data_IF_077057794851
#
_entry.id   IF_077057794851
#
_cell.length_a   1.000
_cell.length_b   1.000
_cell.length_c   1.000
_cell.angle_alpha   90.00
_cell.angle_beta   90.00
_cell.angle_gamma   90.00
#
_symmetry.space_group_name_H-M   'P 1'
#
loop_
_entity.id
_entity.type
_entity.pdbx_description
1 polymer ?
#
# COMPACT_ATOMS: atom_id res chain seq x y z
N UNK A 1 -9.97 -14.67 40.40
CA UNK A 1 -11.07 -13.31 40.04
C UNK A 1 -9.94 -12.08 39.46
N UNK A 2 -10.76 -11.85 38.42
CA UNK A 2 -9.36 -11.00 38.15
C UNK A 2 -8.66 -9.39 38.80
N UNK A 3 -7.99 -9.46 39.29
CA UNK A 3 -7.83 -8.21 40.24
C UNK A 3 -7.79 -6.68 39.23
N UNK A 4 -7.47 -6.50 37.91
CA UNK A 4 -7.28 -6.36 37.45
C UNK A 4 -8.57 -5.53 36.55
N UNK A 5 -9.98 -6.52 36.68
CA UNK A 5 -10.96 -5.53 36.67
C UNK A 5 -11.62 -4.80 37.29
N UNK A 6 -11.23 -4.93 38.51
CA UNK A 6 -11.48 -4.47 40.16
C UNK A 6 -10.92 -2.89 39.81
N UNK A 7 -9.69 -3.18 39.77
CA UNK A 7 -8.67 -2.07 39.50
C UNK A 7 -9.23 -0.68 38.38
N UNK A 8 -9.24 -1.60 36.77
CA UNK A 8 -10.16 -0.98 35.90
C UNK A 8 -11.86 0.07 36.28
N UNK A 9 -12.04 -0.45 37.24
CA UNK A 9 -12.99 -0.25 37.38
C UNK A 9 -13.02 0.63 39.04
N UNK A 10 -12.43 0.74 39.72
CA UNK A 10 -11.89 1.71 40.43
C UNK A 10 -11.40 3.20 39.85
N UNK A 11 -10.34 2.83 38.90
CA UNK A 11 -9.56 3.91 38.17
C UNK A 11 -10.83 4.68 37.27
N UNK A 12 -11.90 4.01 37.01
CA UNK A 12 -13.10 4.55 35.97
C UNK A 12 -13.91 5.41 36.89
N UNK A 13 -14.23 4.74 38.30
CA UNK A 13 -14.95 5.55 38.80
C UNK A 13 -14.81 6.70 39.84
N UNK A 14 -13.25 6.45 39.76
CA UNK A 14 -12.45 7.39 40.92
C UNK A 14 -11.50 9.00 39.87
N UNK A 15 -12.17 8.52 38.60
CA UNK A 15 -11.74 10.03 37.60
C UNK A 15 -12.18 10.66 38.20
N UNK A 16 -10.99 11.63 37.85
CA UNK A 16 -11.60 13.30 38.04
C UNK A 16 -12.78 13.88 37.05
N UNK A 17 -13.86 14.67 37.94
CA UNK A 17 -14.76 15.15 37.48
C UNK A 17 -15.02 15.71 36.56
N UNK A 18 -13.43 16.52 35.63
CA UNK A 18 -13.71 17.14 34.62
C UNK A 18 -14.19 16.83 33.66
N UNK A 19 -14.97 16.14 33.16
CA UNK A 19 -16.07 15.23 32.62
C UNK A 19 -16.48 16.46 31.35
N UNK A 20 -16.01 16.20 30.17
CA UNK A 20 -16.21 16.64 29.09
C UNK A 20 -17.87 16.69 28.95
N UNK A 21 -18.56 17.57 29.24
CA UNK A 21 -19.94 18.30 28.72
C UNK A 21 -20.02 17.59 27.48
N UNK A 22 -20.94 16.51 26.73
CA UNK A 22 -21.29 15.60 25.60
C UNK A 22 -20.29 15.07 24.90
N UNK A 23 -19.68 14.91 25.53
CA UNK A 23 -18.62 13.68 25.31
C UNK A 23 -18.73 12.20 25.71
N UNK A 24 -19.12 11.52 24.37
CA UNK A 24 -19.69 9.79 24.73
C UNK A 24 -18.96 8.99 24.97
N UNK A 25 -17.42 9.20 25.70
CA UNK A 25 -16.71 8.70 26.33
C UNK A 25 -16.92 8.43 28.11
N UNK A 26 -16.95 10.11 28.26
CA UNK A 26 -17.35 10.20 29.99
C UNK A 26 -16.53 9.84 30.71
N UNK A 27 -15.16 9.06 30.52
CA UNK A 27 -14.25 8.72 31.38
C UNK A 27 -12.56 9.81 31.43
N UNK A 28 -11.58 9.32 32.19
CA UNK A 28 -11.03 10.71 33.12
C UNK A 28 -10.03 10.93 31.82
N UNK A 29 -9.82 12.42 31.92
CA UNK A 29 -8.42 13.11 30.71
C UNK A 29 -7.03 12.76 30.82
N UNK A 30 -6.67 12.87 29.74
CA UNK A 30 -4.82 12.65 29.98
C UNK A 30 -4.23 14.05 29.00
N UNK A 31 -3.23 14.13 29.40
CA UNK A 31 -2.62 15.53 29.28
C UNK A 31 -2.21 14.87 27.73
N UNK A 32 -0.94 16.18 27.55
CA UNK A 32 -0.17 16.33 26.56
C UNK A 32 1.17 15.85 26.79
N UNK A 33 2.17 15.42 26.37
CA UNK A 33 3.70 15.89 26.87
C UNK A 33 4.44 16.59 25.80
N UNK A 34 5.76 16.46 26.57
CA UNK A 34 6.51 17.22 25.38
C UNK A 34 6.47 18.91 25.21
N UNK A 35 7.09 19.54 24.44
CA UNK A 35 7.30 20.99 24.23
C UNK A 35 6.05 21.38 23.33
N UNK A 36 5.24 21.98 23.84
CA UNK A 36 4.03 22.42 22.85
C UNK A 36 4.97 23.58 21.64
N UNK A 37 5.57 24.34 21.87
CA UNK A 37 6.62 24.83 21.06
C UNK A 37 7.37 23.80 20.26
N UNK A 38 7.45 22.75 20.00
CA UNK A 38 8.41 21.65 18.94
C UNK A 38 7.70 21.82 17.61
N UNK A 39 9.01 21.92 16.87
CA UNK A 39 8.58 21.60 15.16
C UNK A 39 7.60 20.62 14.79
N UNK A 40 7.53 19.36 16.02
CA UNK A 40 6.86 18.03 15.37
C UNK A 40 5.89 18.02 16.23
N UNK A 41 4.62 17.59 15.91
CA UNK A 41 3.43 16.99 16.50
C UNK A 41 2.75 15.95 16.30
N UNK A 42 3.14 14.91 17.40
CA UNK A 42 2.32 13.54 16.99
C UNK A 42 0.98 13.60 17.70
N UNK A 43 -0.37 13.16 16.91
CA UNK A 43 -1.57 13.13 17.34
C UNK A 43 -2.22 11.44 17.18
N UNK A 44 -2.29 10.83 18.49
CA UNK A 44 -3.01 9.56 18.69
C UNK A 44 -3.99 9.20 18.72
N UNK A 45 -4.77 8.10 18.50
CA UNK A 45 -6.13 8.27 18.70
C UNK A 45 -7.04 8.53 20.13
N UNK A 46 -6.51 8.21 21.02
CA UNK A 46 -7.43 8.15 22.75
C UNK A 46 -6.49 7.49 23.87
N UNK A 47 -6.53 7.90 24.66
CA UNK A 47 -5.97 7.27 26.07
C UNK A 47 -5.86 5.67 26.30
N UNK A 48 -5.04 5.04 26.11
CA UNK A 48 -4.80 3.77 26.93
C UNK A 48 -5.15 3.74 28.52
N UNK A 49 -5.01 2.95 29.47
CA UNK A 49 -5.22 2.24 30.68
C UNK A 49 -3.63 2.83 31.59
N UNK A 50 -2.63 2.45 30.85
CA UNK A 50 -1.37 3.22 31.31
C UNK A 50 -1.38 4.75 31.46
N UNK A 51 -1.82 5.08 30.17
CA UNK A 51 -1.90 6.54 29.74
C UNK A 51 -2.85 7.50 31.01
N UNK A 52 -4.05 6.60 31.40
CA UNK A 52 -5.10 7.10 32.59
C UNK A 52 -4.52 7.08 33.67
N UNK A 53 -3.28 6.02 34.39
CA UNK A 53 -2.65 5.81 35.72
C UNK A 53 -1.83 6.96 35.83
N UNK A 54 -0.73 6.90 34.89
CA UNK A 54 0.45 7.78 35.11
C UNK A 54 0.21 9.27 34.27
N UNK A 55 -0.67 9.78 33.39
CA UNK A 55 -1.11 10.67 33.33
C UNK A 55 -1.13 11.49 32.17
N UNK A 56 0.11 10.94 31.37
CA UNK A 56 1.13 11.30 30.09
C UNK A 56 0.51 10.03 28.91
N UNK A 57 0.57 10.91 27.56
CA UNK A 57 0.08 10.18 26.20
C UNK A 57 1.15 9.40 26.14
N UNK A 58 0.80 7.81 25.36
CA UNK A 58 1.66 6.76 24.76
C UNK A 58 2.82 6.21 25.59
N UNK A 59 2.37 6.29 26.93
CA UNK A 59 3.32 5.19 27.57
C UNK A 59 3.00 3.70 27.72
N UNK A 60 2.12 3.38 26.95
CA UNK A 60 1.27 1.68 27.37
C UNK A 60 1.82 0.72 26.11
N UNK A 61 1.30 0.08 25.85
CA UNK A 61 2.51 -0.70 25.00
C UNK A 61 2.39 -0.49 23.40
N UNK A 62 1.49 0.07 23.36
CA UNK A 62 1.80 0.99 21.67
C UNK A 62 2.94 2.29 22.26
N UNK A 63 3.41 2.63 23.03
CA UNK A 63 3.85 3.67 23.23
C UNK A 63 5.70 3.08 23.35
N UNK A 64 5.81 1.90 23.59
CA UNK A 64 6.51 1.23 24.29
C UNK A 64 7.34 0.74 22.97
N UNK A 65 6.55 1.22 21.24
CA UNK A 65 7.20 0.81 19.82
C UNK A 65 7.11 2.01 19.32
N UNK A 66 6.59 3.00 19.43
CA UNK A 66 6.66 4.38 18.86
C UNK A 66 8.01 5.10 19.66
N UNK A 67 8.47 5.28 20.88
CA UNK A 67 9.19 5.57 21.46
C UNK A 67 10.45 4.54 21.25
N UNK A 68 10.59 3.75 20.23
CA UNK A 68 12.19 3.10 19.92
C UNK A 68 12.33 4.26 18.67
N UNK A 69 11.82 4.71 17.85
CA UNK A 69 11.74 5.93 16.57
C UNK A 69 11.70 7.27 16.79
N UNK A 70 10.81 7.35 17.70
CA UNK A 70 10.74 8.71 18.34
C UNK A 70 11.24 9.19 19.52
N UNK A 71 12.04 10.19 19.88
CA UNK A 71 12.26 10.44 21.49
C UNK A 71 11.25 10.65 22.10
N UNK A 72 11.83 10.66 23.51
CA UNK A 72 11.00 10.55 24.62
C UNK A 72 11.85 11.55 25.76
N UNK A 73 12.86 12.50 25.16
CA UNK A 73 12.75 13.72 25.64
C UNK A 73 12.34 14.61 26.07
N UNK A 74 11.61 15.15 25.35
CA UNK A 74 10.58 16.26 25.43
C UNK A 74 10.76 17.19 23.85
N UNK A 75 11.66 16.82 22.84
CA UNK A 75 11.61 17.16 21.80
C UNK A 75 10.27 17.14 20.60
N UNK A 76 9.47 16.22 21.00
CA UNK A 76 8.40 16.13 20.21
C UNK A 76 7.42 16.59 20.59
N UNK A 77 6.58 17.23 20.53
CA UNK A 77 4.99 17.28 20.89
C UNK A 77 3.92 16.05 21.11
N UNK A 78 3.20 15.55 21.84
CA UNK A 78 2.26 14.34 21.78
C UNK A 78 0.70 15.06 22.59
N UNK A 79 -0.57 14.89 21.29
CA UNK A 79 -1.42 14.96 21.68
C UNK A 79 -2.10 14.05 21.57
N UNK A 80 -3.73 13.67 21.69
CA UNK A 80 -4.53 12.53 21.48
C UNK A 80 -5.30 13.61 20.94
N UNK A 81 -6.39 12.94 19.82
CA UNK A 81 -7.68 13.62 19.24
C UNK A 81 -8.78 13.38 20.32
N UNK A 82 -8.73 12.49 21.02
CA UNK A 82 -9.87 12.28 21.81
C UNK A 82 -9.12 12.25 23.62
N UNK A 83 -9.13 13.38 24.16
CA UNK A 83 -8.33 13.80 25.21
C UNK A 83 -8.84 12.90 26.34
N UNK A 84 -10.08 11.79 26.53
CA UNK A 84 -10.51 11.36 27.65
C UNK A 84 -10.65 9.47 27.35
N UNK A 85 -10.20 8.96 28.07
CA UNK A 85 -10.93 7.32 28.31
C UNK A 85 -11.87 6.89 27.88
N UNK A 86 -11.65 5.66 26.65
CA UNK A 86 -13.03 5.63 25.84
C UNK A 86 -14.14 4.47 26.96
N UNK A 87 -14.10 4.86 28.64
CA UNK A 87 -14.41 3.97 29.60
C UNK A 87 -15.85 3.35 29.10
N UNK A 88 -16.57 4.24 28.69
CA UNK A 88 -18.01 4.01 28.20
C UNK A 88 -18.39 3.13 26.35
N UNK A 89 -17.14 3.17 26.14
CA UNK A 89 -17.06 2.67 24.19
C UNK A 89 -16.92 0.91 24.52
N UNK A 90 -17.60 0.00 24.27
CA UNK A 90 -17.74 -1.27 23.89
C UNK A 90 -17.09 -1.83 22.84
N UNK A 91 -15.72 -1.81 22.30
CA UNK A 91 -15.08 -1.40 21.49
C UNK A 91 -14.94 -2.54 20.21
N UNK A 92 -16.42 -2.80 20.21
CA UNK A 92 -17.22 -3.95 18.68
C UNK A 92 -18.37 -3.06 18.21
N UNK A 93 -18.56 -3.57 17.02
CA UNK A 93 -19.40 -3.25 15.77
C UNK A 93 -19.45 -1.59 15.60
N UNK A 94 -20.64 -1.42 14.69
CA UNK A 94 -21.21 0.00 14.19
C UNK A 94 -21.66 0.81 15.02
N UNK A 95 -21.47 0.05 16.23
CA UNK A 95 -22.15 1.65 17.25
C UNK A 95 -20.71 2.07 18.28
N UNK A 96 -19.86 1.00 18.29
CA UNK A 96 -18.48 1.50 19.01
C UNK A 96 -17.56 2.43 18.02
N UNK A 97 -17.83 1.82 16.83
CA UNK A 97 -17.73 3.33 15.36
C UNK A 97 -17.85 4.35 15.49
N UNK A 98 -19.16 4.58 15.79
CA UNK A 98 -19.85 6.01 15.86
C UNK A 98 -19.64 6.66 16.81
N UNK A 99 -19.58 6.18 18.49
CA UNK A 99 -19.17 6.71 19.72
C UNK A 99 -17.54 7.38 19.27
N UNK A 100 -17.06 6.87 18.80
CA UNK A 100 -15.15 6.88 18.22
C UNK A 100 -15.47 8.42 17.69
N UNK A 101 -16.49 8.55 16.31
CA UNK A 101 -16.13 9.21 15.41
C UNK A 101 -17.10 10.88 16.35
N UNK A 102 -18.00 10.12 16.99
CA UNK A 102 -18.65 11.51 17.89
C UNK A 102 -17.83 11.96 18.87
N UNK A 103 -17.09 11.01 19.65
CA UNK A 103 -15.56 11.81 20.14
C UNK A 103 -14.70 12.51 19.75
N UNK A 104 -14.44 11.99 18.90
CA UNK A 104 -13.41 12.64 17.45
C UNK A 104 -13.69 14.71 17.39
N UNK A 105 -15.21 14.30 17.22
CA UNK A 105 -15.82 15.54 16.48
C UNK A 105 -15.93 16.60 18.14
N UNK A 106 -16.29 16.28 18.92
CA UNK A 106 -16.41 17.04 20.48
C UNK A 106 -14.92 17.63 20.78
N UNK A 107 -14.40 16.82 20.61
CA UNK A 107 -12.52 16.90 20.95
C UNK A 107 -11.91 17.92 19.56
N UNK A 108 -12.34 17.97 18.96
CA UNK A 108 -11.97 18.46 17.63
C UNK A 108 -11.79 19.88 17.72
N UNK A 109 -12.12 20.73 18.15
CA UNK A 109 -12.04 22.27 18.61
C UNK A 109 -10.97 22.48 19.41
N UNK A 110 -10.37 21.72 20.74
CA UNK A 110 -9.55 22.15 21.69
C UNK A 110 -8.47 21.35 21.01
N UNK A 111 -8.46 19.94 20.07
CA UNK A 111 -7.13 19.88 19.55
C UNK A 111 -6.43 20.83 18.77
N UNK A 112 -7.28 21.56 17.89
CA UNK A 112 -6.76 22.87 17.14
C UNK A 112 -6.56 23.94 17.86
N UNK A 113 -7.67 24.10 18.89
CA UNK A 113 -6.30 25.28 19.62
C UNK A 113 -5.18 24.90 20.19
N UNK A 114 -4.62 23.79 20.48
CA UNK A 114 -3.86 23.18 21.47
C UNK A 114 -2.25 23.07 19.79
N UNK A 115 -2.90 23.23 18.93
CA UNK A 115 -1.70 23.04 17.59
C UNK A 115 -1.68 24.47 16.97
N UNK A 116 -2.84 25.43 17.03
CA UNK A 116 -3.20 26.74 16.42
C UNK A 116 -2.45 27.98 17.06
N UNK A 117 -1.74 27.16 18.74
CA UNK A 117 -0.88 28.11 20.44
C UNK A 117 0.35 28.18 19.19
N UNK A 118 0.95 27.15 18.57
CA UNK A 118 2.24 27.57 18.02
C UNK A 118 2.77 27.12 16.89
N UNK A 119 3.58 27.60 16.31
CA UNK A 119 3.90 27.13 14.72
C UNK A 119 4.70 25.80 15.04
N UNK A 120 3.72 24.63 13.88
CA UNK A 120 4.69 23.57 13.33
C UNK A 120 5.23 23.55 12.44
N UNK A 121 6.43 22.62 12.27
CA UNK A 121 6.69 22.48 11.26
C UNK A 121 5.95 21.35 10.40
N UNK A 122 5.58 20.11 10.98
CA UNK A 122 4.85 18.61 10.92
C UNK A 122 3.66 18.43 11.82
N UNK A 123 2.61 18.20 11.20
CA UNK A 123 2.04 17.25 12.10
C UNK A 123 1.47 15.69 11.38
N UNK A 124 1.88 14.79 12.57
CA UNK A 124 1.83 13.42 12.49
C UNK A 124 0.38 12.47 12.74
N UNK A 125 -0.14 12.66 12.05
CA UNK A 125 -1.48 11.54 12.00
C UNK A 125 -1.67 10.47 12.50
N UNK A 126 -1.73 9.68 13.53
CA UNK A 126 -1.61 8.34 14.09
C UNK A 126 -2.67 7.84 13.89
N UNK A 127 -3.52 6.90 12.80
CA UNK A 127 -4.73 6.51 12.71
C UNK A 127 -5.66 7.48 12.17
N UNK A 128 -6.82 6.51 12.13
CA UNK A 128 -7.84 7.42 10.98
C UNK A 128 -9.02 8.39 12.12
N UNK A 129 -8.67 8.48 13.22
CA UNK A 129 -9.21 8.93 14.18
C UNK A 129 -8.99 10.20 14.29
N UNK A 130 -7.28 10.65 14.43
CA UNK A 130 -6.31 11.58 14.00
C UNK A 130 -6.67 12.26 12.55
N UNK A 131 -6.04 11.47 11.86
CA UNK A 131 -6.13 12.30 10.47
C UNK A 131 -7.60 13.13 10.14
N UNK A 132 -8.71 12.66 11.14
CA UNK A 132 -10.03 12.61 10.64
C UNK A 132 -9.90 14.38 11.14
N UNK A 133 -9.93 13.93 12.45
CA UNK A 133 -9.88 15.25 14.07
C UNK A 133 -9.04 16.53 13.15
N UNK A 134 -8.24 16.18 12.84
CA UNK A 134 -6.99 17.44 12.21
C UNK A 134 -7.49 17.96 11.02
N UNK A 135 -8.13 17.03 9.51
CA UNK A 135 -8.10 17.57 8.27
C UNK A 135 -10.26 18.17 8.17
N UNK A 136 -11.10 17.41 9.61
CA UNK A 136 -12.47 17.82 9.12
C UNK A 136 -12.64 16.79 8.43
N UNK A 137 -12.41 15.62 7.61
CA UNK A 137 -12.42 14.94 6.25
C UNK A 137 -12.95 13.84 7.16
N UNK A 138 -14.03 13.63 6.94
CA UNK A 138 -14.37 12.21 8.28
C UNK A 138 -14.42 10.47 7.39
N UNK A 139 -14.72 10.71 5.93
CA UNK A 139 -14.44 9.63 5.49
C UNK A 139 -13.28 9.09 5.34
N UNK A 140 -11.82 9.86 5.18
CA UNK A 140 -10.73 9.60 5.21
C UNK A 140 -10.47 8.26 5.77
N UNK A 141 -9.91 7.12 4.63
CA UNK A 141 -9.33 5.92 4.71
C UNK A 141 -7.41 6.30 4.33
N UNK A 142 -7.13 6.54 6.06
CA UNK A 142 -5.24 6.35 6.48
C UNK A 142 -4.80 5.57 5.56
N UNK A 143 -5.38 4.34 5.31
CA UNK A 143 -4.43 3.30 4.39
C UNK A 143 -4.55 3.39 3.09
N UNK A 144 -5.18 4.93 2.39
CA UNK A 144 -4.89 5.46 0.86
C UNK A 144 -4.24 6.38 0.76
N UNK A 145 -3.81 7.34 2.18
CA UNK A 145 -3.13 8.15 2.31
C UNK A 145 -1.84 8.33 2.96
N UNK A 146 -1.40 7.10 4.07
CA UNK A 146 -0.26 6.73 4.43
C UNK A 146 0.95 7.61 4.32
N UNK A 147 2.26 8.12 4.65
CA UNK A 147 3.52 8.59 3.95
C UNK A 147 3.34 9.29 2.89
N UNK A 148 2.19 10.57 3.08
CA UNK A 148 1.99 11.77 2.32
C UNK A 148 1.84 12.78 3.11
N UNK A 149 1.86 14.19 2.58
CA UNK A 149 1.92 15.42 3.43
C UNK A 149 0.60 16.21 2.43
N UNK A 150 -0.42 16.01 3.57
CA UNK A 150 -1.69 16.97 3.12
C UNK A 150 -1.47 18.03 3.43
N UNK A 151 -1.63 18.94 3.08
CA UNK A 151 -1.63 20.31 2.92
C UNK A 151 -2.70 21.24 3.87
N UNK A 152 -2.06 21.84 5.00
CA UNK A 152 -2.85 22.16 5.95
C UNK A 152 -2.55 23.52 6.73
N UNK A 153 -2.91 24.54 6.65
CA UNK A 153 -2.70 25.43 7.68
C UNK A 153 -2.23 25.35 9.27
N UNK A 154 -2.27 24.41 9.61
CA UNK A 154 -1.64 23.96 11.08
C UNK A 154 -0.65 24.05 11.13
N UNK A 155 0.21 22.82 10.08
CA UNK A 155 1.76 23.28 9.85
C UNK A 155 2.33 23.42 8.64
N UNK A 156 3.63 24.08 8.97
CA UNK A 156 4.43 24.26 7.11
C UNK A 156 4.27 23.23 6.07
N UNK A 157 4.73 22.11 6.70
CA UNK A 157 4.52 20.83 5.65
C UNK A 157 3.17 20.18 5.63
N UNK A 158 2.11 21.07 6.13
CA UNK A 158 0.95 19.91 6.55
C UNK A 158 1.06 18.97 7.24
N UNK A 159 -0.15 18.05 7.25
CA UNK A 159 -0.26 17.33 8.08
C UNK A 159 0.33 15.17 7.11
N UNK A 160 0.82 14.95 7.81
CA UNK A 160 1.41 13.43 7.58
C UNK A 160 0.71 12.33 8.06
N UNK A 161 -0.43 11.46 7.64
CA UNK A 161 -1.07 10.38 8.15
C UNK A 161 0.01 8.86 8.18
N UNK A 162 0.45 8.49 9.56
CA UNK A 162 0.77 7.32 9.85
C UNK A 162 -0.43 6.36 10.30
N UNK A 163 -0.01 5.01 10.06
CA UNK A 163 -0.65 3.80 10.66
C UNK A 163 -0.45 3.57 12.22
N UNK A 164 -1.69 3.90 12.49
CA UNK A 164 -1.25 3.59 14.66
C UNK A 164 -0.91 2.12 14.92
N UNK A 165 -0.05 2.30 15.65
CA UNK A 165 0.88 1.22 16.28
C UNK A 165 0.06 -0.14 16.97
N UNK A 166 -1.38 0.40 17.25
CA UNK A 166 -2.15 -0.40 17.56
C UNK A 166 -2.90 -1.64 16.82
N UNK A 167 -2.51 -1.15 15.00
CA UNK A 167 -2.61 -2.02 13.99
C UNK A 167 -1.95 -2.90 13.82
N UNK A 168 -1.03 -2.77 13.87
CA UNK A 168 0.46 -3.54 13.89
C UNK A 168 0.48 -4.61 15.28
N UNK A 169 -0.22 -4.23 16.01
CA UNK A 169 -0.43 -5.19 16.98
C UNK A 169 -1.31 -6.44 16.86
N UNK A 170 -2.19 -6.02 16.13
CA UNK A 170 -3.79 -6.88 15.19
C UNK A 170 -3.36 -7.58 14.34
N UNK A 171 -2.01 -7.35 13.91
CA UNK A 171 -1.75 -7.74 12.49
C UNK A 171 -2.34 -7.47 11.29
N UNK A 172 -2.79 -6.23 11.57
CA UNK A 172 -3.83 -5.43 10.12
C UNK A 172 -3.09 -4.46 9.79
N UNK A 173 -1.79 -4.11 9.50
CA UNK A 173 -0.59 -3.16 9.23
C UNK A 173 0.48 -3.75 9.08
N UNK A 174 1.10 -3.18 8.48
CA UNK A 174 2.73 -3.31 8.28
C UNK A 174 3.65 -2.75 9.01
N UNK A 175 4.52 -2.95 10.03
CA UNK A 175 5.45 -2.80 10.20
C UNK A 175 6.73 -1.55 9.41
N UNK A 176 7.09 -2.37 8.13
CA UNK A 176 8.16 -1.73 7.44
C UNK A 176 7.04 -0.59 6.89
N UNK A 177 6.23 -0.29 6.88
CA UNK A 177 5.35 0.84 5.96
C UNK A 177 5.35 2.08 7.14
N UNK A 178 4.98 1.71 8.65
CA UNK A 178 4.53 2.23 9.51
C UNK A 178 6.37 2.73 10.12
N UNK A 179 7.29 2.08 10.02
CA UNK A 179 9.17 2.23 10.43
C UNK A 179 9.45 3.28 9.32
N UNK A 180 8.93 3.45 7.81
CA UNK A 180 9.45 3.77 7.14
C UNK A 180 8.35 5.60 7.17
N UNK A 181 7.34 5.39 7.67
CA UNK A 181 6.96 6.08 7.89
C UNK A 181 7.42 7.01 8.92
N UNK A 182 7.57 6.64 10.21
CA UNK A 182 7.97 7.16 11.28
C UNK A 182 9.26 7.81 10.91
N UNK A 183 10.05 7.47 10.50
CA UNK A 183 11.57 7.51 10.09
C UNK A 183 11.35 8.95 9.04
N UNK A 184 10.43 9.01 7.90
CA UNK A 184 10.11 9.77 7.07
C UNK A 184 10.09 11.22 8.21
N UNK A 185 8.55 10.98 8.98
CA UNK A 185 7.98 12.21 9.25
C UNK A 185 9.65 12.81 10.69
N UNK A 186 10.29 11.85 10.96
CA UNK A 186 11.29 12.39 11.61
C UNK A 186 12.44 13.36 10.57
N UNK A 187 12.63 12.91 9.69
CA UNK A 187 13.27 13.77 8.96
C UNK A 187 13.18 14.67 8.45
N UNK A 188 12.12 14.75 7.86
CA UNK A 188 11.11 16.43 7.99
C UNK A 188 11.06 17.17 9.11
N UNK A 189 10.62 16.77 9.96
CA UNK A 189 10.13 17.69 11.39
C UNK A 189 11.61 17.77 12.03
N UNK A 190 12.70 17.03 11.82
CA UNK A 190 14.36 17.49 11.95
C UNK A 190 15.06 18.91 10.86
N UNK A 191 14.43 19.11 9.71
CA UNK A 191 14.47 20.18 8.99
C UNK A 191 14.92 19.32 7.45
N UNK A 192 14.24 18.21 7.70
CA UNK A 192 14.12 17.66 6.12
C UNK A 192 13.05 18.07 4.99
N UNK A 193 13.84 17.79 3.20
CA UNK A 193 12.46 18.54 2.57
C UNK A 193 11.72 17.46 2.19
N UNK A 194 10.06 17.73 1.59
CA UNK A 194 9.42 16.88 1.01
C UNK A 194 10.26 15.82 0.15
N UNK A 195 10.02 14.78 -0.55
CA UNK A 195 10.17 13.83 -1.43
C UNK A 195 9.67 14.31 -2.65
N UNK A 196 10.73 14.92 -3.59
CA UNK A 196 10.04 15.32 -4.79
C UNK A 196 9.27 13.81 -5.82
N UNK A 197 8.21 14.53 -6.14
CA UNK A 197 7.16 13.38 -6.88
C UNK A 197 6.79 14.71 -7.93
N UNK A 198 7.17 14.49 -8.91
CA UNK A 198 6.82 14.87 -10.41
C UNK A 198 5.88 14.17 -10.86
N UNK A 199 4.42 14.91 -10.86
CA UNK A 199 3.13 14.78 -11.63
C UNK A 199 3.51 14.42 -13.54
N UNK A 200 2.87 13.20 -13.40
CA UNK A 200 3.21 12.89 -15.15
C UNK A 200 2.33 13.47 -15.96
N UNK A 201 2.91 13.96 -17.14
CA UNK A 201 2.02 14.42 -18.31
C UNK A 201 2.13 13.52 -19.35
N UNK A 202 1.15 13.31 -20.29
CA UNK A 202 1.13 12.27 -21.15
C UNK A 202 0.83 12.70 -22.18
N UNK A 203 2.00 12.07 -23.59
CA UNK A 203 2.30 12.95 -25.28
C UNK A 203 1.72 11.22 -25.80
N UNK A 204 0.61 10.87 -26.20
CA UNK A 204 -0.35 10.46 -27.23
C UNK A 204 0.50 10.63 -28.33
N UNK A 205 0.99 9.28 -28.97
CA UNK A 205 1.75 9.39 -30.34
C UNK A 205 0.75 9.28 -31.60
N UNK A 206 0.80 10.21 -32.43
CA UNK A 206 0.04 10.17 -33.58
C UNK A 206 -0.47 9.01 -34.35
N UNK A 207 -1.00 8.43 -34.72
CA UNK A 207 -1.30 6.84 -35.72
C UNK A 207 -0.62 7.32 -36.81
N UNK A 208 -0.42 8.14 -37.44
CA UNK A 208 0.04 8.12 -38.74
C UNK A 208 1.90 8.65 -38.76
N UNK A 209 2.40 8.26 -37.66
CA UNK A 209 4.15 8.56 -37.24
C UNK A 209 4.86 7.48 -38.49
N UNK A 210 5.62 7.68 -39.15
CA UNK A 210 6.61 7.11 -39.65
C UNK A 210 7.94 6.73 -38.62
N UNK A 211 8.97 5.48 -39.49
CA UNK A 211 10.11 5.18 -38.56
C UNK A 211 10.76 6.27 -38.18
N UNK A 212 11.07 7.00 -39.01
CA UNK A 212 12.02 8.64 -38.80
C UNK A 212 11.52 9.73 -37.86
N UNK A 213 10.31 9.40 -37.55
CA UNK A 213 9.65 9.84 -36.65
C UNK A 213 9.68 9.13 -35.08
N UNK A 214 9.83 8.01 -35.36
CA UNK A 214 10.09 7.66 -34.02
C UNK A 214 11.26 7.35 -33.66
N UNK A 215 12.48 6.88 -34.61
CA UNK A 215 14.04 7.26 -34.50
C UNK A 215 13.88 8.67 -34.02
N UNK A 216 14.01 9.72 -34.25
CA UNK A 216 13.97 11.06 -34.31
C UNK A 216 13.80 11.30 -32.70
N UNK A 217 12.36 10.99 -32.19
CA UNK A 217 12.11 10.65 -31.34
C UNK A 217 12.94 9.90 -29.73
N UNK A 218 13.17 8.39 -30.54
CA UNK A 218 14.19 8.13 -29.51
C UNK A 218 15.57 8.54 -29.37
N UNK A 219 16.02 9.26 -30.12
CA UNK A 219 17.65 9.97 -30.70
C UNK A 219 16.91 11.45 -29.23
N UNK A 220 15.93 11.65 -29.08
CA UNK A 220 15.55 13.11 -28.41
C UNK A 220 15.72 12.08 -26.74
N UNK A 221 14.81 11.18 -26.44
CA UNK A 221 14.43 10.31 -25.70
C UNK A 221 15.86 9.74 -25.14
N UNK A 222 16.64 9.59 -25.64
CA UNK A 222 18.24 9.10 -24.97
C UNK A 222 19.14 10.23 -24.87
N UNK A 223 19.32 11.18 -25.78
CA UNK A 223 20.14 12.72 -25.54
C UNK A 223 20.86 12.42 -24.13
N UNK A 224 20.59 12.56 -23.27
CA UNK A 224 20.93 12.23 -22.28
C UNK A 224 21.77 11.07 -20.99
N UNK A 225 20.94 10.50 -21.59
CA UNK A 225 21.04 9.23 -21.19
C UNK A 225 20.17 7.78 -21.50
N UNK A 226 20.76 6.70 -22.05
CA UNK A 226 20.12 5.84 -22.54
C UNK A 226 19.00 5.06 -21.67
N UNK A 227 18.74 5.46 -20.78
CA UNK A 227 18.10 4.63 -19.25
C UNK A 227 16.26 4.68 -19.54
N UNK A 228 15.57 4.11 -20.52
CA UNK A 228 14.50 4.29 -20.66
C UNK A 228 13.91 3.61 -19.33
N UNK A 229 11.97 3.65 -18.78
CA UNK A 229 11.40 2.88 -18.58
C UNK A 229 9.93 2.68 -19.88
N UNK A 230 9.55 1.56 -19.18
CA UNK A 230 8.19 1.18 -20.02
C UNK A 230 7.57 0.16 -19.55
N UNK A 231 6.26 0.26 -19.52
CA UNK A 231 5.07 -0.36 -19.03
C UNK A 231 3.68 -1.31 -20.05
N UNK A 232 3.17 -1.87 -20.10
CA UNK A 232 2.50 -1.96 -21.37
C UNK A 232 1.08 -2.52 -20.48
N UNK A 233 -0.52 -1.62 -21.55
CA UNK A 233 -1.48 -2.29 -21.11
C UNK A 233 -2.17 -3.35 -22.01
N UNK A 234 -3.33 -4.21 -20.87
CA UNK A 234 -4.05 -5.33 -21.83
C UNK A 234 -4.84 -5.69 -21.47
N UNK A 235 -5.79 -6.48 -21.91
CA UNK A 235 -7.15 -6.78 -21.85
C UNK A 235 -7.47 -8.11 -20.80
N UNK A 236 -6.09 -8.62 -20.42
CA UNK A 236 -5.67 -9.52 -19.28
C UNK A 236 -4.63 -9.69 -19.11
N UNK A 237 -4.00 -11.15 -18.10
CA UNK A 237 -2.84 -11.30 -17.75
C UNK A 237 -2.28 -12.71 -18.28
N UNK A 238 -3.25 -12.74 -19.89
CA UNK A 238 -2.37 -14.21 -21.09
C UNK A 238 -2.14 -13.67 -22.21
N UNK A 239 -0.42 -13.49 -22.10
CA UNK A 239 0.30 -13.03 -23.53
C UNK A 239 0.05 -13.96 -24.26
N UNK A 240 -0.81 -15.03 -23.94
CA UNK A 240 -1.50 -15.89 -24.95
C UNK A 240 -2.49 -15.75 -25.70
N UNK A 241 -3.45 -15.05 -24.83
CA UNK A 241 -4.94 -14.96 -25.53
C UNK A 241 -5.34 -14.33 -25.40
N UNK A 242 -4.92 -12.55 -24.49
CA UNK A 242 -4.72 -11.55 -24.56
C UNK A 242 -3.90 -10.29 -25.78
N UNK A 243 -4.24 -8.98 -25.70
CA UNK A 243 -3.91 -8.43 -26.26
C UNK A 243 -3.06 -7.06 -25.71
N UNK A 244 -2.03 -6.59 -25.96
CA UNK A 244 -1.43 -4.60 -25.96
C UNK A 244 -2.62 -4.24 -26.09
N UNK A 245 -3.00 -3.04 -25.75
CA UNK A 245 -4.13 -2.23 -25.71
C UNK A 245 -2.81 -0.70 -26.01
N UNK A 246 -1.95 -0.47 -24.75
CA UNK A 246 -0.90 0.57 -25.33
C UNK A 246 0.27 -0.02 -24.26
N UNK A 247 1.49 0.80 -24.81
CA UNK A 247 3.07 0.98 -24.24
C UNK A 247 2.93 1.97 -23.70
N UNK A 248 3.59 2.40 -22.56
CA UNK A 248 3.86 3.73 -21.92
C UNK A 248 5.55 3.32 -22.30
N UNK A 249 5.98 5.18 -22.94
CA UNK A 249 7.77 4.96 -22.36
C UNK A 249 7.86 6.29 -21.67
N UNK A 250 8.49 6.12 -20.48
CA UNK A 250 8.97 7.46 -20.15
C UNK A 250 10.35 7.36 -20.16
N UNK A 251 11.18 8.58 -20.65
CA UNK A 251 12.81 8.66 -20.13
C UNK A 251 12.80 9.26 -18.97
N UNK A 252 14.51 8.58 -18.23
CA UNK A 252 15.02 9.66 -16.97
C UNK A 252 15.42 10.43 -17.76
N UNK A 253 14.15 11.49 -17.18
CA UNK A 253 13.85 12.60 -17.21
C UNK A 253 13.31 13.03 -15.99
N UNK A 254 13.69 14.69 -15.78
CA UNK A 254 12.79 15.20 -14.61
C UNK A 254 11.85 16.33 -15.29
N UNK A 255 10.81 16.06 -15.77
CA UNK A 255 10.03 16.71 -16.78
C UNK A 255 8.50 16.44 -16.60
N UNK A 256 8.84 14.66 -16.23
CA UNK A 256 7.39 14.03 -15.86
C UNK A 256 6.73 13.16 -17.45
N UNK A 257 7.22 13.77 -18.20
CA UNK A 257 6.36 13.23 -19.84
C UNK A 257 6.66 12.13 -20.18
N UNK A 258 5.79 11.05 -19.77
CA UNK A 258 5.40 10.30 -20.40
C UNK A 258 5.07 9.93 -22.08
N UNK A 259 5.37 9.21 -23.03
CA UNK A 259 5.29 8.96 -24.50
C UNK A 259 3.80 7.36 -24.55
N UNK A 260 3.00 7.75 -25.02
CA UNK A 260 2.27 6.48 -24.95
C UNK A 260 1.66 6.58 -26.46
N UNK A 261 1.60 4.74 -26.62
CA UNK A 261 1.85 4.14 -28.00
C UNK A 261 0.93 3.78 -28.21
N UNK A 262 0.20 3.04 -29.64
CA UNK A 262 -0.79 1.60 -29.36
C UNK A 262 -0.10 0.89 -30.07
N UNK A 263 -0.86 -0.66 -30.54
CA UNK A 263 -0.25 -1.74 -30.99
C UNK A 263 -0.24 -1.48 -32.35
N UNK A 264 -0.50 -0.71 -33.31
CA UNK A 264 -0.24 -0.52 -34.63
C UNK A 264 1.19 0.51 -34.64
N UNK A 265 1.67 0.97 -33.83
CA UNK A 265 3.23 1.50 -33.56
C UNK A 265 4.46 0.14 -32.98
N UNK A 266 4.02 -0.66 -32.82
CA UNK A 266 4.38 -1.87 -31.86
C UNK A 266 5.85 -2.03 -33.52
N UNK A 267 5.27 -2.10 -34.44
CA UNK A 267 6.71 -2.26 -35.71
C UNK A 267 7.54 -1.54 -35.69
N UNK A 268 6.98 -0.21 -35.51
CA UNK A 268 8.15 1.01 -35.61
C UNK A 268 8.72 1.11 -34.21
N UNK A 269 8.60 0.44 -33.26
CA UNK A 269 9.06 0.42 -31.78
C UNK A 269 10.30 -0.51 -31.69
N UNK A 270 10.11 -1.78 -32.31
CA UNK A 270 10.59 -2.31 -32.39
C UNK A 270 12.19 -2.52 -32.38
N UNK A 271 12.58 -1.99 -33.18
CA UNK A 271 14.13 -1.52 -33.39
C UNK A 271 14.76 -1.09 -31.91
N UNK A 272 13.87 -0.20 -31.41
CA UNK A 272 14.23 0.51 -30.11
C UNK A 272 13.90 -0.75 -29.07
N UNK A 273 12.92 -0.98 -29.01
CA UNK A 273 12.91 -2.32 -27.88
C UNK A 273 13.24 -3.72 -27.83
N UNK A 274 14.16 -3.80 -29.10
CA UNK A 274 15.49 -4.94 -29.29
C UNK A 274 16.92 -4.39 -29.45
N UNK A 275 16.87 -3.16 -28.91
CA UNK A 275 18.36 -2.18 -28.71
C UNK A 275 18.87 -2.39 -27.54
N UNK A 276 20.45 -3.52 -27.74
CA UNK A 276 21.05 -3.42 -26.31
C UNK A 276 21.72 -2.12 -26.07
N UNK A 277 21.70 -0.94 -26.95
CA UNK A 277 22.24 0.42 -26.67
C UNK A 277 21.18 1.30 -25.73
N UNK A 278 19.92 0.47 -25.36
CA UNK A 278 19.26 0.98 -24.52
C UNK A 278 18.97 0.14 -23.33
N UNK A 279 18.91 1.03 -21.97
CA UNK A 279 18.66 0.17 -20.78
C UNK A 279 17.32 0.58 -20.43
N UNK A 280 16.57 -0.51 -20.66
CA UNK A 280 15.15 -0.62 -20.19
C UNK A 280 14.70 -1.13 -19.12
N UNK A 281 14.08 -0.20 -18.37
CA UNK A 281 13.70 -0.41 -16.82
C UNK A 281 11.74 -0.74 -16.58
N UNK A 282 11.76 -1.72 -15.93
CA UNK A 282 10.34 -1.74 -15.52
C UNK A 282 9.90 -1.40 -13.92
N UNK A 283 8.58 -2.31 -13.66
CA UNK A 283 8.07 -3.22 -12.55
C UNK A 283 7.20 -4.40 -12.84
N UNK A 284 8.38 -5.28 -12.72
CA UNK A 284 7.57 -6.28 -12.93
C UNK A 284 7.56 -7.11 -14.34
N UNK A 285 8.52 -6.83 -15.42
CA UNK A 285 9.07 -6.25 -16.56
C UNK A 285 9.01 -7.77 -17.08
N UNK A 286 9.22 -9.09 -16.25
CA UNK A 286 8.57 -10.38 -16.88
C UNK A 286 7.05 -10.13 -17.46
N UNK A 287 6.62 -9.97 -17.10
CA UNK A 287 4.81 -9.07 -17.89
C UNK A 287 5.04 -8.74 -19.07
N UNK A 288 5.61 -7.47 -18.75
CA UNK A 288 5.33 -7.08 -20.37
C UNK A 288 6.01 -7.54 -21.58
N UNK A 289 7.58 -8.13 -21.36
CA UNK A 289 8.79 -9.14 -22.35
C UNK A 289 8.07 -9.94 -22.89
N UNK A 290 6.90 -10.37 -22.10
CA UNK A 290 6.68 -12.20 -22.65
C UNK A 290 5.38 -11.39 -23.65
N UNK A 291 4.44 -10.37 -23.32
CA UNK A 291 3.47 -9.99 -24.30
C UNK A 291 4.14 -9.65 -25.36
N UNK A 292 5.41 -8.46 -25.70
CA UNK A 292 6.09 -8.38 -26.74
C UNK A 292 6.52 -9.43 -27.36
N UNK A 293 7.30 -10.28 -26.73
CA UNK A 293 7.89 -11.49 -27.20
C UNK A 293 6.78 -12.47 -28.11
N UNK A 294 5.66 -12.45 -27.57
CA UNK A 294 4.33 -13.30 -28.03
C UNK A 294 4.36 -12.14 -29.61
N UNK A 295 4.09 -11.16 -29.25
CA UNK A 295 4.25 -10.06 -30.78
C UNK A 295 5.31 -10.02 -31.82
N UNK A 296 6.18 -11.26 -31.22
CA UNK A 296 7.75 -11.43 -32.26
C UNK A 296 8.55 -10.35 -31.48
N UNK A 297 8.68 -9.15 -30.84
CA UNK A 297 9.80 -8.43 -30.40
C UNK A 297 10.39 -8.51 -28.49
N UNK A 298 11.73 -9.11 -29.80
CA UNK A 298 12.54 -9.36 -28.31
C UNK A 298 13.00 -8.88 -27.40
N UNK A 299 12.20 -7.86 -26.60
CA UNK A 299 12.45 -6.76 -25.61
C UNK A 299 12.77 -8.03 -24.32
N UNK A 300 13.86 -6.43 -23.61
CA UNK A 300 14.30 -7.37 -22.35
C UNK A 300 14.78 -6.42 -21.54
N UNK A 301 14.85 -7.38 -20.07
CA UNK A 301 15.09 -6.31 -18.77
C UNK A 301 16.19 -6.19 -18.24
N UNK A 302 16.60 -4.99 -17.89
CA UNK A 302 17.91 -3.81 -17.71
C UNK A 302 17.75 -4.23 -16.18
N UNK A 303 16.60 -3.60 -15.95
CA UNK A 303 16.79 -3.07 -14.52
C UNK A 303 14.94 -3.55 -13.74
N UNK A 304 15.07 -3.84 -12.87
CA UNK A 304 13.49 -3.78 -12.35
C UNK A 304 13.34 -3.71 -11.29
N UNK A 305 12.32 -2.15 -10.78
CA UNK A 305 11.82 -1.71 -9.80
C UNK A 305 11.45 -2.66 -8.89
N UNK A 306 10.54 -3.50 -9.01
CA UNK A 306 9.95 -4.49 -8.06
C UNK A 306 10.99 -5.64 -7.40
N UNK A 307 12.05 -5.67 -8.28
CA UNK A 307 13.15 -7.14 -7.93
C UNK A 307 14.08 -5.97 -7.11
N UNK A 308 14.35 -4.27 -7.59
CA UNK A 308 15.15 -3.48 -6.46
C UNK A 308 14.40 -3.27 -5.37
N UNK A 309 13.41 -3.18 -4.93
CA UNK A 309 12.54 -2.96 -3.70
C UNK A 309 13.00 -3.97 -2.99
N UNK A 310 12.18 -5.74 -3.42
CA UNK A 310 12.48 -6.82 -2.93
C UNK A 310 14.36 -7.06 -2.03
N UNK A 311 15.21 -6.76 -3.26
CA UNK A 311 16.66 -6.57 -2.70
C UNK A 311 16.99 -6.00 -1.16
N UNK A 312 16.33 -4.78 -1.31
CA UNK A 312 16.32 -3.73 0.00
C UNK A 312 15.61 -4.16 1.22
N UNK A 313 14.67 -4.85 1.03
CA UNK A 313 13.39 -5.46 2.31
C UNK A 313 12.80 -6.90 1.79
N UNK A 314 13.32 -7.88 2.30
CA UNK A 314 12.62 -9.25 2.04
C UNK A 314 11.82 -10.17 2.89
N UNK A 315 11.71 -9.02 3.62
CA UNK A 315 10.43 -8.77 4.79
C UNK A 315 8.84 -8.93 3.92
N UNK A 316 8.28 -10.00 4.66
CA UNK A 316 6.77 -9.72 3.69
C UNK A 316 5.79 -8.46 3.87
N UNK A 317 5.85 -8.36 2.69
CA UNK A 317 5.34 -6.60 2.24
C UNK A 317 4.76 -6.97 1.15
N UNK A 318 4.57 -5.91 0.63
CA UNK A 318 3.62 -5.99 -0.94
C UNK A 318 5.02 -4.88 -1.82
N UNK A 319 5.13 -5.19 -3.27
CA UNK A 319 6.39 -4.47 -3.85
C UNK A 319 5.58 -4.03 -5.03
N UNK A 320 4.27 -3.80 -4.80
CA UNK A 320 4.04 -3.18 -5.94
C UNK A 320 4.21 -2.21 -6.43
N UNK A 321 3.68 -1.29 -7.43
CA UNK A 321 4.29 -0.17 -7.98
C UNK A 321 3.31 0.90 -7.37
N UNK A 322 2.15 0.78 -6.94
CA UNK A 322 1.31 1.48 -5.82
C UNK A 322 2.07 1.78 -4.18
N UNK A 323 2.34 0.61 -4.44
CA UNK A 323 3.81 0.68 -2.57
C UNK A 323 4.46 1.01 -2.46
N UNK A 324 5.72 0.80 -3.29
CA UNK A 324 6.87 1.55 -4.08
C UNK A 324 6.34 2.90 -4.24
N UNK A 325 5.69 3.38 -5.25
CA UNK A 325 5.83 4.90 -5.53
C UNK A 325 5.26 5.55 -4.32
N UNK A 326 4.30 5.02 -2.94
CA UNK A 326 3.76 5.52 -1.94
C UNK A 326 5.05 5.71 -1.15
N UNK A 327 5.94 4.86 -0.76
CA UNK A 327 7.25 4.59 0.17
C UNK A 327 8.31 4.70 -0.22
N UNK A 328 8.71 5.25 -1.40
CA UNK A 328 9.61 6.27 -2.01
C UNK A 328 9.42 7.29 -2.43
N UNK A 329 8.17 8.05 -3.14
CA UNK A 329 8.11 8.75 -3.95
C UNK A 329 6.82 10.23 -2.46
N UNK A 330 5.92 9.38 -2.09
CA UNK A 330 5.01 9.90 -1.35
C UNK A 330 3.95 9.95 -2.58
N UNK A 331 3.97 9.49 -3.52
CA UNK A 331 3.24 9.14 -4.70
C UNK A 331 1.65 9.08 -4.53
N UNK A 332 0.72 9.55 -4.96
CA UNK A 332 -0.90 9.44 -4.52
C UNK A 332 -1.48 8.43 -4.85
N UNK A 333 -2.40 7.68 -4.47
CA UNK A 333 -3.64 6.63 -5.78
C UNK A 333 -3.67 7.28 -6.46
N UNK A 334 -3.65 6.86 -7.88
CA UNK A 334 -3.83 7.31 -8.91
C UNK A 334 -4.91 6.02 -9.91
N UNK A 335 -4.71 4.99 -9.44
CA UNK A 335 -6.18 4.05 -9.66
C UNK A 335 -7.39 4.45 -9.73
N UNK A 336 -7.41 5.69 -8.51
CA UNK A 336 -8.93 5.88 -8.82
C UNK A 336 -9.68 6.39 -10.22
N UNK A 337 -8.57 6.12 -10.87
CA UNK A 337 -8.97 7.19 -12.27
C UNK A 337 -9.74 5.69 -13.21
N UNK A 338 -8.98 4.29 -13.00
CA UNK A 338 -9.88 3.26 -13.63
C UNK A 338 -10.53 2.41 -12.63
N UNK A 339 -10.74 2.45 -11.36
CA UNK A 339 -11.33 1.72 -10.47
C UNK A 339 -12.85 2.29 -10.86
N UNK A 340 -13.43 3.59 -11.43
CA UNK A 340 -14.92 3.05 -11.75
C UNK A 340 -15.12 2.61 -13.19
N UNK A 341 -14.29 1.91 -14.18
CA UNK A 341 -14.95 1.28 -15.20
C UNK A 341 -14.61 -0.49 -14.95
N UNK A 342 -13.60 -0.69 -13.91
CA UNK A 342 -13.16 -2.32 -13.44
C UNK A 342 -14.54 -2.55 -12.32
N UNK A 343 -15.52 -3.13 -12.59
CA UNK A 343 -16.00 -3.70 -11.78
C UNK A 343 -15.98 -4.74 -10.85
N UNK A 344 -14.89 -5.55 -11.37
CA UNK A 344 -13.92 -6.52 -10.48
C UNK A 344 -12.72 -6.36 -11.00
N UNK A 345 -12.07 -7.44 -10.15
CA UNK A 345 -9.94 -7.81 -10.65
C UNK A 345 -9.95 -8.14 -11.74
N UNK A 346 -10.61 -9.07 -12.30
CA UNK A 346 -10.64 -9.63 -13.82
C UNK A 346 -11.42 -8.80 -14.96
N UNK A 347 -11.77 -7.73 -14.75
CA UNK A 347 -11.98 -6.58 -15.90
C UNK A 347 -10.68 -6.30 -16.48
N UNK A 348 -11.05 -6.70 -18.09
CA UNK A 348 -10.34 -6.04 -19.35
C UNK A 348 -9.90 -4.48 -18.96
N UNK A 349 -8.72 -3.93 -18.99
CA UNK A 349 -8.92 -2.51 -19.27
C UNK A 349 -9.29 -2.11 -20.96
N UNK A 350 -10.12 -2.80 -21.50
CA UNK A 350 -10.64 -2.10 -22.81
C UNK A 350 -12.33 -1.92 -22.26
N UNK A 351 -12.03 -1.94 -20.98
CA UNK A 351 -13.48 -1.05 -20.85
C UNK A 351 -13.01 0.74 -20.21
N UNK A 352 -11.30 1.03 -20.00
CA UNK A 352 -11.59 1.99 -19.30
C UNK A 352 -11.02 3.37 -20.83
N UNK A 353 -11.66 4.31 -20.66
CA UNK A 353 -11.65 5.24 -21.96
C UNK A 353 -10.37 5.42 -22.66
N UNK A 354 -10.11 5.28 -23.63
CA UNK A 354 -7.86 5.40 -24.36
C UNK A 354 -7.45 6.65 -23.37
N UNK A 355 -7.66 7.80 -23.19
CA UNK A 355 -7.52 8.68 -22.76
C UNK A 355 -7.07 8.62 -21.05
N UNK A 356 -7.86 7.85 -20.23
CA UNK A 356 -7.76 7.65 -18.74
C UNK A 356 -6.89 6.41 -18.83
N UNK A 357 -6.60 5.09 -19.79
CA UNK A 357 -5.67 4.68 -19.82
C UNK A 357 -4.06 4.89 -20.20
N UNK A 358 -3.95 6.30 -20.89
CA UNK A 358 -3.12 6.37 -21.42
C UNK A 358 -2.70 7.28 -19.96
N UNK A 359 -3.47 8.48 -19.46
CA UNK A 359 -3.23 8.93 -18.37
C UNK A 359 -2.47 8.07 -16.72
N UNK A 360 -3.08 6.97 -16.97
CA UNK A 360 -2.77 6.26 -16.07
C UNK A 360 -1.56 5.84 -16.43
N UNK A 361 -1.07 4.44 -17.11
CA UNK A 361 -0.23 4.22 -17.70
C UNK A 361 1.10 5.30 -17.69
N UNK A 362 0.82 6.25 -17.82
CA UNK A 362 1.82 7.62 -17.84
C UNK A 362 2.64 7.94 -16.22
N UNK A 363 1.88 7.92 -15.21
CA UNK A 363 1.61 7.96 -13.93
C UNK A 363 2.66 6.38 -13.61
N UNK A 364 2.17 5.12 -13.75
CA UNK A 364 2.87 4.14 -13.89
C UNK A 364 4.18 3.80 -14.64
N UNK A 365 4.63 4.33 -15.62
CA UNK A 365 6.24 4.44 -16.39
C UNK A 365 6.62 5.59 -15.36
N UNK A 366 6.42 6.74 -15.18
CA UNK A 366 6.24 7.99 -14.38
C UNK A 366 7.09 7.59 -13.16
N UNK A 367 6.33 6.90 -12.38
CA UNK A 367 6.69 6.76 -11.18
C UNK A 367 8.18 5.95 -11.03
N UNK A 368 7.91 4.38 -12.24
CA UNK A 368 9.09 3.91 -12.37
C UNK A 368 10.42 4.52 -12.44
N UNK A 369 10.39 5.82 -13.86
CA UNK A 369 11.30 6.62 -13.82
C UNK A 369 12.05 7.43 -12.84
N UNK A 370 11.34 7.82 -11.88
CA UNK A 370 11.00 8.35 -10.70
C UNK A 370 11.90 7.46 -9.19
N UNK A 371 11.18 6.54 -9.38
CA UNK A 371 11.60 4.92 -8.03
C UNK A 371 13.15 4.72 -8.51
N UNK A 372 13.12 4.29 -10.02
CA UNK A 372 14.52 3.65 -10.40
C UNK A 372 15.66 4.39 -9.99
N UNK A 373 16.48 5.44 -9.94
CA UNK A 373 17.60 6.09 -9.59
C UNK A 373 17.71 5.79 -8.07
N UNK A 374 16.50 5.92 -7.47
CA UNK A 374 16.51 6.43 -6.08
C UNK A 374 17.04 4.28 -5.59
N UNK A 375 15.80 3.53 -5.87
CA UNK A 375 16.23 2.42 -4.88
C UNK A 375 17.56 1.52 -6.39
N UNK A 376 18.25 2.18 -7.50
CA UNK A 376 19.49 1.58 -7.57
C UNK A 376 20.27 2.29 -7.25
N UNK A 377 20.24 3.11 -6.51
CA UNK A 377 21.22 3.88 -6.36
C UNK A 377 21.65 3.37 -4.33
N UNK A 378 20.25 2.62 -3.54
CA UNK A 378 20.40 2.23 -2.23
C UNK A 378 20.55 0.71 -2.66
N UNK A 379 20.71 0.04 -4.00
CA UNK A 379 21.08 -1.57 -3.94
C UNK A 379 22.67 -1.28 -4.11
N UNK A 380 23.28 -0.29 -4.98
CA UNK A 380 24.30 0.27 -5.16
C UNK A 380 25.29 0.53 -3.70
N UNK A 381 25.03 0.96 -2.73
CA UNK A 381 25.40 1.26 -1.82
C UNK A 381 26.08 -0.10 -0.46
N UNK A 382 25.34 -1.07 -1.12
CA UNK A 382 25.76 -2.29 -0.27
C UNK A 382 26.23 -3.39 -1.29
N UNK A 383 27.69 -3.76 -1.60
CA UNK A 383 28.20 -4.95 -2.55
C UNK A 383 28.00 -6.21 -2.14
N UNK A 384 26.60 -6.65 -1.42
CA UNK A 384 26.16 -7.77 -0.97
C UNK A 384 25.22 -7.42 -1.82
N UNK A 385 23.64 -6.57 -1.38
CA UNK A 385 22.90 -6.45 -2.50
C UNK A 385 23.05 -6.28 -3.78
N UNK A 386 23.92 -5.50 -4.45
CA UNK A 386 24.12 -5.54 -5.84
C UNK A 386 24.23 -6.68 -6.79
N UNK A 387 24.94 -7.66 -5.90
CA UNK A 387 25.52 -9.21 -6.48
C UNK A 387 24.06 -9.43 -6.18
N UNK A 388 23.29 -9.56 -4.80
CA UNK A 388 21.94 -10.53 -5.17
C UNK A 388 20.76 -9.78 -6.46
N UNK A 389 20.54 -8.13 -6.11
CA UNK A 389 20.02 -8.48 -7.47
C UNK A 389 20.40 -8.80 -8.92
N UNK A 390 21.99 -8.32 -9.32
CA UNK A 390 22.79 -8.17 -10.58
C UNK A 390 23.19 -9.90 -11.13
N UNK A 391 23.29 -10.45 -10.29
CA UNK A 391 24.02 -11.80 -10.34
C UNK A 391 23.15 -12.97 -9.90
N UNK A 392 21.85 -12.63 -9.49
CA UNK A 392 20.49 -13.89 -8.89
C UNK A 392 19.14 -13.78 -9.35
N UNK A 393 18.76 -11.84 -8.57
CA UNK A 393 17.44 -11.63 -9.33
C UNK A 393 16.97 -11.77 -10.44
N UNK A 394 17.48 -10.88 -11.43
CA UNK A 394 17.07 -10.32 -12.23
C UNK A 394 17.83 -11.49 -13.27
N UNK A 395 18.94 -12.14 -13.45
CA UNK A 395 18.98 -14.09 -14.19
C UNK A 395 17.91 -14.80 -13.84
N UNK A 396 17.40 -14.48 -12.69
CA UNK A 396 16.53 -15.68 -11.92
C UNK A 396 15.02 -15.42 -12.80
N UNK A 397 14.81 -14.10 -12.75
CA UNK A 397 13.74 -13.73 -13.61
C UNK A 397 13.29 -13.99 -14.68
N UNK A 398 15.01 -13.24 -15.78
CA UNK A 398 14.84 -13.79 -17.43
C UNK A 398 14.26 -15.47 -17.44
N UNK A 399 15.45 -16.29 -16.40
CA UNK A 399 14.99 -17.72 -16.78
C UNK A 399 13.52 -18.31 -16.85
N UNK A 400 13.10 -17.56 -15.45
CA UNK A 400 11.53 -17.93 -14.78
C UNK A 400 10.62 -17.69 -16.12
N UNK A 401 10.89 -16.68 -17.08
CA UNK A 401 10.61 -15.78 -18.39
C UNK A 401 10.24 -17.06 -19.16
N UNK A 402 12.22 -17.27 -19.43
CA UNK A 402 11.80 -18.69 -20.50
C UNK A 402 10.95 -19.89 -20.16
N UNK A 403 10.99 -20.25 -19.08
CA UNK A 403 10.39 -21.30 -18.54
C UNK A 403 8.71 -21.43 -18.72
N UNK A 404 8.24 -20.23 -18.20
CA UNK A 404 6.74 -19.54 -18.23
C UNK A 404 6.58 -19.21 -19.44
N UNK A 405 7.24 -19.49 -20.88
CA UNK A 405 6.97 -19.05 -22.09
C UNK A 405 6.99 -20.26 -22.97
N UNK A 406 7.94 -21.34 -22.16
CA UNK A 406 7.82 -22.66 -22.64
C UNK A 406 6.92 -23.49 -21.90
N UNK A 407 6.49 -23.29 -20.86
CA UNK A 407 5.29 -23.90 -19.90
C UNK A 407 5.47 -25.43 -20.39
N UNK A 408 4.40 -26.64 -20.56
CA UNK A 408 4.66 -27.65 -19.59
C UNK A 408 3.15 -28.62 -20.67
N UNK A 409 3.87 -29.59 -20.81
CA UNK A 409 3.03 -30.52 -22.26
C UNK A 409 2.10 -31.39 -20.90
N UNK A 410 1.01 -31.24 -21.42
CA UNK A 410 -0.28 -32.17 -20.40
C UNK A 410 -0.95 -33.03 -21.58
N UNK A 411 -1.18 -33.96 -20.86
CA UNK A 411 -1.99 -34.93 -21.56
C UNK A 411 -3.46 -35.07 -21.71
N UNK A 412 -4.49 -34.40 -22.13
CA UNK A 412 -5.65 -33.78 -21.68
C UNK A 412 -7.20 -35.37 -21.91
N UNK A 413 -6.71 -36.00 -22.81
CA UNK A 413 -7.44 -37.45 -22.75
C UNK A 413 -7.16 -37.79 -20.95
N UNK A 414 -5.86 -37.90 -20.55
CA UNK A 414 -5.68 -38.47 -19.16
C UNK A 414 -6.07 -37.57 -18.07
N UNK A 415 -6.38 -36.24 -18.61
CA UNK A 415 -6.79 -35.07 -17.19
C UNK A 415 -8.52 -35.48 -17.36
N UNK A 416 -8.91 -35.29 -18.38
CA UNK A 416 -10.49 -35.57 -18.59
C UNK A 416 -10.78 -37.18 -17.73
N UNK A 417 -10.11 -37.61 -18.30
CA UNK A 417 -9.90 -39.71 -17.13
C UNK A 417 -10.02 -38.96 -15.67
N UNK A 418 -9.35 -38.35 -15.10
CA UNK A 418 -8.58 -37.83 -13.56
C UNK A 418 -10.08 -37.30 -13.66
N UNK A 419 -10.88 -35.99 -14.02
CA UNK A 419 -11.95 -35.55 -13.26
C UNK A 419 -12.84 -36.08 -13.63
N UNK A 420 -13.53 -37.28 -13.99
CA UNK A 420 -14.72 -38.70 -14.07
C UNK A 420 -14.41 -39.32 -12.73
N UNK A 421 -13.20 -39.84 -12.80
CA UNK A 421 -12.76 -40.70 -11.39
C UNK A 421 -12.76 -39.92 -10.43
N UNK A 422 -12.57 -39.03 -9.91
CA UNK A 422 -11.86 -37.99 -9.00
C UNK A 422 -13.55 -37.52 -8.87
N UNK A 423 -14.67 -37.46 -9.39
CA UNK A 423 -15.95 -37.20 -9.99
C UNK A 423 -16.45 -38.12 -8.83
N UNK A 424 -16.42 -39.29 -9.59
CA UNK A 424 -16.88 -40.76 -9.32
C UNK A 424 -16.72 -40.78 -7.74
N UNK A 425 -15.16 -41.12 -7.24
CA UNK A 425 -14.80 -41.37 -5.89
C UNK A 425 -15.27 -40.38 -4.34
N UNK A 426 -15.36 -38.87 -4.81
CA UNK A 426 -15.71 -37.96 -4.34
C UNK A 426 -17.69 -38.32 -4.24
N UNK A 427 -18.48 -38.61 -5.06
CA UNK A 427 -19.80 -38.96 -4.74
C UNK A 427 -19.92 -40.62 -3.83
N UNK A 428 -18.79 -41.48 -4.20
CA UNK A 428 -19.00 -42.37 -3.04
C UNK A 428 -19.00 -42.14 -1.44
N UNK A 429 -17.44 -41.61 -1.87
CA UNK A 429 -16.98 -40.85 -0.05
C UNK A 429 -18.16 -40.02 0.47
N UNK A 430 -18.70 -39.31 -0.39
CA UNK A 430 -20.29 -38.40 -0.18
C UNK A 430 -21.82 -39.34 0.13
N UNK A 431 -21.70 -40.84 -0.30
CA UNK A 431 -22.72 -41.90 0.19
C UNK A 431 -22.23 -42.30 1.56
N UNK A 432 -21.02 -42.61 1.38
CA UNK A 432 -20.59 -43.57 2.79
C UNK A 432 -20.56 -42.45 3.77
N UNK A 433 -20.08 -41.07 3.79
CA UNK A 433 -20.50 -39.85 5.13
C UNK A 433 -21.83 -39.84 5.45
N UNK A 434 -22.83 -39.75 4.04
CA UNK A 434 -24.41 -39.30 4.28
C UNK A 434 -25.00 -40.56 5.24
N UNK A 435 -24.57 -42.16 5.08
CA UNK A 435 -24.87 -43.29 5.66
C UNK A 435 -24.46 -43.03 7.20
N UNK A 436 -22.85 -42.83 7.56
CA UNK A 436 -22.16 -43.15 8.59
C UNK A 436 -22.91 -41.45 9.63
N UNK A 437 -23.52 -40.50 9.02
CA UNK A 437 -23.91 -39.54 9.76
C UNK A 437 -25.28 -39.44 9.94
N UNK A 438 -26.03 -40.57 9.14
CA UNK A 438 -27.54 -40.55 8.86
C UNK A 438 -28.47 -39.23 8.25
N UNK A 439 -27.81 -38.23 7.91
CA UNK A 439 -28.33 -37.83 6.88
C UNK A 439 -27.43 -37.00 5.85
N UNK A 440 -27.91 -36.08 5.25
CA UNK A 440 -27.37 -35.25 4.02
C UNK A 440 -26.48 -34.02 4.52
N UNK A 441 -24.96 -34.47 4.38
CA UNK A 441 -24.16 -33.36 4.53
C UNK A 441 -23.34 -32.98 3.33
N UNK A 442 -23.29 -31.27 3.59
CA UNK A 442 -21.84 -30.62 2.57
C UNK A 442 -20.75 -30.98 3.26
N UNK A 443 -19.76 -31.51 3.17
CA UNK A 443 -18.59 -32.24 3.80
C UNK A 443 -17.38 -30.97 3.31
N UNK A 444 -17.75 -30.21 2.01
CA UNK A 444 -17.41 -28.88 2.02
C UNK A 444 -17.38 -27.59 2.31
N UNK A 445 -18.41 -27.65 3.51
CA UNK A 445 -18.87 -26.74 4.11
C UNK A 445 -18.48 -26.68 5.52
N UNK A 446 -17.27 -25.67 5.77
CA UNK A 446 -16.50 -25.69 6.97
C UNK A 446 -17.99 -25.33 8.53
N UNK A 447 -19.17 -24.87 8.12
CA UNK A 447 -20.01 -24.44 8.88
C UNK A 447 -21.23 -25.74 9.40
N UNK A 448 -21.47 -26.66 8.36
CA UNK A 448 -21.73 -27.74 8.67
C UNK A 448 -20.87 -29.07 9.58
N UNK A 449 -19.76 -28.79 8.47
CA UNK A 449 -18.40 -30.02 9.53
C UNK A 449 -18.46 -29.50 10.70
N UNK A 450 -18.44 -28.18 10.98
CA UNK A 450 -18.45 -27.87 12.97
C UNK A 450 -19.58 -27.88 13.73
N UNK A 451 -20.78 -28.07 12.80
CA UNK A 451 -22.08 -28.55 13.77
C UNK A 451 -22.29 -29.54 13.89
N UNK A 452 -21.86 -30.75 13.01
CA UNK A 452 -21.47 -32.18 13.46
C UNK A 452 -20.72 -31.99 14.31
N UNK A 453 -19.33 -31.96 14.53
CA UNK A 453 -18.12 -32.39 15.21
C UNK A 453 -18.35 -31.87 16.30
N UNK A 454 -18.45 -30.84 16.72
CA UNK A 454 -18.60 -29.93 17.65
C UNK A 454 -20.07 -30.06 18.27
N UNK A 455 -21.23 -29.71 18.01
CA UNK A 455 -22.58 -29.97 18.57
C UNK A 455 -23.00 -31.21 18.65
N UNK A 456 -23.12 -31.96 17.87
CA UNK A 456 -23.94 -33.16 18.04
C UNK A 456 -23.06 -33.97 18.34
N UNK A 457 -21.80 -34.34 17.51
CA UNK A 457 -20.64 -35.24 18.19
C UNK A 457 -20.17 -34.88 19.75
N UNK A 458 -19.89 -33.73 19.87
CA UNK A 458 -19.09 -33.21 21.26
C UNK A 458 -17.86 -33.52 21.04
N UNK A 459 -17.36 -33.20 19.89
CA UNK A 459 -16.18 -33.38 20.01
C UNK A 459 -15.21 -32.05 21.21
N UNK A 460 -13.69 -32.01 21.44
CA UNK A 460 -13.68 -31.18 22.13
C UNK A 460 -13.07 -29.90 21.01
N UNK A 461 -13.21 -28.50 21.10
CA UNK A 461 -12.96 -27.56 20.63
C UNK A 461 -11.44 -27.36 20.96
#
# INVERSE_FOLDING_TARGET
MNSSAEELRYICDHAPQDVCDDCPFGGPKVGSKGDPASPIVFVAESPGLDEVRDGEPLIGPTGKVFHKFVPDDGSVYVLNAMECYPARVLKEGTEGTRRMQAAAYSCRDRLLQKIEAYPHRLIVAMGNSAVRSLTGIWDLKITKIRGRLIESYLAELGIMPVIHVAALMKGTGSFREWREDIQYAMELGLGGSPRPHLKADVRIIPDDVTQGYVDALFEFLTWSSNELTADIETTGFSHINDRILSIGITPRNDLGISYCFYPHHLPLLRPHLEASTIQWCWHNGKFDVKFLRAAGIKAHVDDDTMLMSYTLDELGGIHDLETVSCDVLSAPDYKYMIKPYLPNKDSSYELVPPQILAEYQAIDTSNTAQIRPILRNRVRSDSALEKLYTRTLLPASEMLTEVEEAGICTDPERLDENEVYFADMKAEIGSEINELVGYNINAGSPKQVSELLFKRMRLPN
#
